data_IF_545565853374
#
_entry.id   IF_545565853374
#
_cell.length_a   1.000
_cell.length_b   1.000
_cell.length_c   1.000
_cell.angle_alpha   90.00
_cell.angle_beta   90.00
_cell.angle_gamma   90.00
#
_symmetry.space_group_name_H-M   'P 1'
#
loop_
_entity.id
_entity.type
_entity.pdbx_description
1 polymer ?
#
# COMPACT_ATOMS: atom_id res chain seq x y z
N UNK A 1 25.36 2.02 0.93
CA UNK A 1 23.97 2.17 0.44
C UNK A 1 23.68 1.55 -0.42
N UNK A 2 22.56 0.75 -1.03
CA UNK A 2 22.19 0.59 -2.09
C UNK A 2 20.74 1.52 -2.93
N UNK A 3 20.89 2.13 -3.70
CA UNK A 3 19.99 3.53 -3.99
C UNK A 3 18.84 2.79 -4.68
N UNK A 4 17.51 3.21 -4.53
CA UNK A 4 16.65 3.39 -5.39
C UNK A 4 15.92 5.06 -5.66
N UNK A 5 15.97 5.29 -7.10
CA UNK A 5 15.13 6.11 -7.72
C UNK A 5 13.78 6.50 -6.91
N UNK A 6 13.01 7.40 -6.56
CA UNK A 6 11.95 7.85 -6.23
C UNK A 6 11.48 8.65 -7.29
N UNK A 7 10.25 7.90 -8.02
CA UNK A 7 9.26 9.00 -9.35
C UNK A 7 8.25 9.12 -9.03
N UNK A 8 7.56 10.43 -9.01
CA UNK A 8 5.88 10.94 -8.98
C UNK A 8 4.87 9.69 -10.09
N UNK A 9 3.84 10.04 -10.24
CA UNK A 9 3.08 9.43 -11.03
C UNK A 9 2.73 9.44 -12.66
N UNK A 10 4.06 10.70 -12.44
CA UNK A 10 4.08 11.07 -13.79
C UNK A 10 5.60 10.22 -14.27
N UNK A 11 5.97 9.57 -13.61
CA UNK A 11 7.51 9.01 -13.80
C UNK A 11 8.76 10.34 -13.86
N UNK A 12 8.35 11.27 -13.23
CA UNK A 12 9.84 12.00 -13.07
C UNK A 12 10.54 12.12 -11.58
N UNK A 13 11.34 11.58 -12.01
CA UNK A 13 12.70 11.72 -10.62
C UNK A 13 12.25 12.56 -9.24
N UNK A 14 11.88 12.05 -8.51
CA UNK A 14 11.79 13.68 -7.36
C UNK A 14 12.50 12.80 -6.01
N UNK A 15 13.12 12.08 -5.98
CA UNK A 15 13.90 11.54 -4.91
C UNK A 15 14.37 10.39 -4.75
N UNK A 16 15.15 9.67 -3.49
CA UNK A 16 15.74 8.58 -3.66
C UNK A 16 15.57 7.83 -2.19
N UNK A 17 15.26 6.67 -2.44
CA UNK A 17 15.30 5.90 -1.23
C UNK A 17 16.35 5.48 -1.59
N UNK A 18 17.17 4.83 -0.11
CA UNK A 18 18.26 3.94 0.15
C UNK A 18 18.30 2.90 1.22
N UNK A 19 19.17 1.87 1.38
CA UNK A 19 18.98 0.62 2.29
C UNK A 19 19.90 0.54 2.28
N UNK A 20 20.98 0.22 3.88
CA UNK A 20 22.37 -0.12 4.11
C UNK A 20 22.09 -1.46 3.69
N UNK A 21 23.73 -2.00 3.33
CA UNK A 21 24.34 -2.71 2.74
C UNK A 21 25.13 -3.54 4.03
N UNK A 22 25.58 -3.27 5.24
CA UNK A 22 26.43 -3.17 6.24
C UNK A 22 25.58 -3.39 7.21
N UNK A 23 25.46 -4.48 7.77
CA UNK A 23 24.47 -4.19 9.18
C UNK A 23 24.51 -3.28 10.06
N UNK A 24 25.96 -3.23 10.36
CA UNK A 24 26.02 -1.92 11.14
C UNK A 24 25.68 -0.58 10.68
N UNK A 25 25.30 -0.47 9.48
CA UNK A 25 24.99 0.80 9.23
C UNK A 25 23.19 1.39 9.54
N UNK A 26 23.41 2.33 10.65
CA UNK A 26 22.52 3.04 10.89
C UNK A 26 21.65 4.47 10.00
N UNK A 27 20.15 4.73 9.69
CA UNK A 27 19.25 3.94 9.76
C UNK A 27 19.36 2.80 8.58
N UNK A 28 18.66 1.68 8.86
CA UNK A 28 18.82 0.49 7.71
C UNK A 28 18.28 1.24 6.85
N UNK A 29 17.26 2.03 6.61
CA UNK A 29 16.40 2.86 5.40
C UNK A 29 16.67 4.19 5.68
N UNK A 30 16.97 4.73 4.43
CA UNK A 30 16.97 6.08 4.40
C UNK A 30 16.57 7.00 3.27
N UNK A 31 15.67 7.50 3.27
CA UNK A 31 14.83 8.55 2.13
C UNK A 31 15.18 10.01 1.89
N UNK A 32 15.63 10.29 0.75
CA UNK A 32 15.70 11.66 0.56
C UNK A 32 14.83 12.68 1.73
N UNK A 33 15.40 13.93 2.22
CA UNK A 33 14.49 14.71 3.48
C UNK A 33 13.44 15.53 2.63
N UNK A 34 12.27 15.62 3.30
CA UNK A 34 10.58 16.11 2.10
C UNK A 34 11.65 17.82 1.31
N UNK A 35 11.36 18.14 0.67
CA UNK A 35 11.32 19.10 0.03
C UNK A 35 10.33 19.35 -1.32
N UNK A 36 10.26 20.24 -1.82
CA UNK A 36 9.29 21.05 -2.25
C UNK A 36 9.13 20.04 -3.71
N UNK A 37 9.67 18.92 -3.84
CA UNK A 37 9.78 18.33 -5.01
C UNK A 37 9.33 17.00 -4.71
N UNK A 38 10.33 16.35 -3.16
CA UNK A 38 9.32 15.21 -2.84
C UNK A 38 8.96 15.22 -1.64
N UNK A 39 8.10 14.83 -1.40
CA UNK A 39 7.14 14.98 0.03
C UNK A 39 6.11 13.08 -0.70
N UNK A 40 6.62 12.44 0.51
CA UNK A 40 6.41 11.57 1.07
C UNK A 40 4.90 11.07 0.93
N UNK A 41 3.84 12.24 1.71
CA UNK A 41 2.41 12.09 1.63
C UNK A 41 1.77 12.13 0.93
N UNK A 42 2.36 12.45 -0.83
CA UNK A 42 1.96 12.47 -2.20
C UNK A 42 2.10 11.47 -3.10
N UNK A 43 3.40 10.83 -2.91
CA UNK A 43 3.84 9.83 -3.35
C UNK A 43 3.60 8.43 -3.07
N UNK A 44 3.70 7.44 -4.43
CA UNK A 44 3.69 5.92 -4.12
C UNK A 44 4.73 5.68 -4.89
N UNK A 45 5.33 4.74 -4.37
CA UNK A 45 6.45 4.19 -4.91
C UNK A 45 6.16 3.09 -6.08
N UNK A 46 6.72 3.08 -7.27
CA UNK A 46 6.70 2.00 -8.12
C UNK A 46 4.88 2.95 -8.96
N UNK A 47 4.29 3.84 -8.81
CA UNK A 47 2.98 3.37 -9.07
C UNK A 47 3.06 3.74 -11.05
N UNK A 48 3.65 4.33 -11.22
CA UNK A 48 3.87 4.89 -12.93
C UNK A 48 3.82 3.66 -13.53
N UNK A 49 4.85 2.73 -12.99
CA UNK A 49 4.92 0.94 -13.15
C UNK A 49 3.89 0.57 -13.17
N UNK A 50 3.08 0.47 -12.20
CA UNK A 50 1.68 -0.02 -11.66
C UNK A 50 1.19 -0.14 -12.45
N UNK A 51 0.59 1.54 -12.76
CA UNK A 51 -0.82 2.10 -13.28
C UNK A 51 -1.23 1.32 -14.66
N UNK A 52 -0.58 0.53 -15.58
CA UNK A 52 -1.34 0.01 -16.57
C UNK A 52 -1.97 -1.29 -16.23
N UNK A 53 -1.06 -1.92 -15.12
CA UNK A 53 -1.73 -3.24 -14.52
C UNK A 53 -3.00 -2.53 -13.72
N UNK A 54 -2.46 -1.62 -12.91
CA UNK A 54 -4.09 -1.27 -12.08
C UNK A 54 -5.24 -0.80 -12.94
N UNK A 55 -4.77 -0.41 -13.64
CA UNK A 55 -6.28 -0.13 -15.01
C UNK A 55 -6.92 -1.36 -15.60
N UNK A 56 -6.15 -2.49 -15.97
CA UNK A 56 -6.40 -3.63 -16.03
C UNK A 56 -7.19 -4.18 -15.16
N UNK A 57 -6.68 -4.54 -14.13
CA UNK A 57 -7.30 -5.34 -13.04
C UNK A 57 -8.17 -4.70 -12.30
N UNK A 58 -8.28 -3.70 -12.45
CA UNK A 58 -8.77 -2.76 -11.34
C UNK A 58 -8.50 -2.44 -9.89
N UNK A 59 -7.22 -3.27 -9.78
CA UNK A 59 -6.58 -3.60 -8.22
C UNK A 59 -5.65 -2.90 -7.69
N UNK A 60 -5.03 -2.32 -6.85
CA UNK A 60 -3.66 -1.83 -6.58
C UNK A 60 -3.47 -2.57 -4.88
N UNK A 61 -2.08 -2.92 -4.61
CA UNK A 61 -1.61 -3.29 -3.71
C UNK A 61 -0.78 -2.29 -2.76
N UNK A 62 -1.01 -2.35 -1.37
CA UNK A 62 -0.69 -0.90 -1.07
C UNK A 62 0.53 -2.31 -0.33
N UNK A 63 1.86 -2.14 -0.25
CA UNK A 63 2.83 -2.77 0.57
C UNK A 63 3.66 -1.63 1.69
N UNK A 64 4.23 -1.58 2.65
CA UNK A 64 4.47 -0.68 3.63
C UNK A 64 6.30 -0.36 2.64
N UNK A 65 7.32 -1.58 2.03
CA UNK A 65 8.48 -0.45 1.95
C UNK A 65 8.61 -0.89 0.71
N UNK A 66 9.17 -0.45 -0.19
CA UNK A 66 9.95 -0.09 -1.47
C UNK A 66 10.76 -1.18 -1.59
N UNK A 67 11.36 -2.03 -1.02
CA UNK A 67 11.78 -3.17 -0.99
C UNK A 67 10.56 -4.39 -1.57
N UNK A 68 9.37 -4.57 -0.64
CA UNK A 68 8.75 -5.25 -1.38
C UNK A 68 7.86 -4.74 -2.28
N UNK A 69 7.75 -3.91 -2.64
CA UNK A 69 7.61 -3.23 -3.94
C UNK A 69 8.04 -3.86 -5.04
N UNK A 70 9.81 -3.62 -5.00
CA UNK A 70 10.81 -3.81 -5.75
C UNK A 70 10.72 -5.40 -6.09
N UNK A 71 10.08 -6.29 -4.82
CA UNK A 71 10.47 -7.66 -4.70
C UNK A 71 8.95 -8.39 -5.71
N UNK A 72 7.52 -7.47 -5.56
CA UNK A 72 6.48 -7.91 -6.11
C UNK A 72 6.92 -7.73 -7.74
N UNK A 73 7.13 -6.63 -8.23
CA UNK A 73 7.48 -6.10 -9.52
C UNK A 73 8.30 -7.39 -10.24
N UNK A 74 9.75 -7.92 -9.29
CA UNK A 74 10.45 -9.05 -10.01
C UNK A 74 9.62 -9.84 -10.18
N UNK A 75 8.91 -10.79 -9.42
CA UNK A 75 8.38 -11.64 -9.64
C UNK A 75 7.04 -11.82 -10.22
N UNK A 76 6.29 -10.62 -11.28
CA UNK A 76 5.35 -10.09 -11.94
C UNK A 76 4.31 -9.54 -11.57
N UNK A 77 4.21 -9.40 -10.09
CA UNK A 77 2.68 -8.69 -9.55
C UNK A 77 3.53 -7.33 -9.23
N UNK A 78 2.63 -7.00 -10.36
CA UNK A 78 3.01 -4.99 -11.23
C UNK A 78 1.76 -4.34 -10.67
N UNK A 79 1.03 -4.56 -10.09
CA UNK A 79 -0.33 -3.99 -9.27
C UNK A 79 0.23 -3.50 -8.01
N UNK A 80 1.44 -3.69 -7.31
CA UNK A 80 2.02 -3.36 -6.02
C UNK A 80 2.43 -2.01 -6.42
N UNK A 81 2.21 -0.78 -4.90
CA UNK A 81 2.86 0.15 -4.87
C UNK A 81 3.48 0.22 -3.01
N UNK A 82 4.73 1.24 -2.90
CA UNK A 82 5.01 0.95 -1.69
C UNK A 82 4.27 2.58 -1.25
N UNK A 83 3.84 2.64 0.63
CA UNK A 83 3.11 4.33 0.89
C UNK A 83 5.07 4.37 1.70
N UNK A 84 6.05 3.68 1.27
CA UNK A 84 7.45 4.10 2.18
C UNK A 84 7.53 4.72 3.61
N UNK A 85 6.79 4.14 4.53
CA UNK A 85 7.27 4.05 6.33
C UNK A 85 6.26 5.29 6.66
N UNK A 86 4.96 5.30 5.92
CA UNK A 86 4.01 6.74 6.45
C UNK A 86 2.68 5.59 6.49
N UNK A 87 1.94 5.96 7.23
CA UNK A 87 0.62 5.25 7.40
C UNK A 87 -0.11 5.72 5.87
N UNK A 88 -0.64 4.98 5.41
CA UNK A 88 -1.57 5.68 3.78
C UNK A 88 -2.07 6.95 4.08
N UNK A 89 -2.15 8.11 3.04
CA UNK A 89 -2.58 9.15 2.89
C UNK A 89 -3.93 9.45 2.38
N UNK A 90 -4.82 10.30 2.42
CA UNK A 90 -5.89 10.68 1.14
C UNK A 90 -5.11 11.32 -0.24
N UNK A 91 -4.04 11.56 -0.23
CA UNK A 91 -3.33 12.09 -0.91
C UNK A 91 -2.73 11.14 -1.93
N UNK A 92 -1.76 10.14 -1.16
CA UNK A 92 -1.84 8.84 -1.96
C UNK A 92 -2.81 7.63 -2.24
N UNK A 93 -4.06 7.85 -1.77
CA UNK A 93 -5.12 7.31 -2.24
C UNK A 93 -6.12 7.94 -3.54
N UNK A 94 -5.88 9.38 -3.59
CA UNK A 94 -6.49 9.90 -4.50
C UNK A 94 -5.48 9.97 -5.82
N UNK A 95 -4.52 9.38 -6.04
CA UNK A 95 -3.58 9.20 -7.14
C UNK A 95 -3.90 7.83 -7.67
N UNK A 96 -4.93 6.96 -7.09
CA UNK A 96 -5.35 5.48 -7.76
C UNK A 96 -7.00 5.63 -7.79
N UNK A 97 -7.64 5.94 -6.91
CA UNK A 97 -9.09 6.25 -6.77
C UNK A 97 -9.53 6.71 -7.77
N UNK A 98 -9.59 6.74 -8.88
CA UNK A 98 -10.16 6.89 -10.59
C UNK A 98 -9.98 5.54 -11.43
N UNK A 99 -8.87 5.18 -11.19
CA UNK A 99 -8.62 3.62 -11.56
C UNK A 99 -8.70 2.70 -11.53
N UNK A 100 -8.22 2.45 -9.71
CA UNK A 100 -8.51 1.04 -8.93
C UNK A 100 -10.11 1.36 -8.24
N UNK A 101 -10.92 -0.21 -7.82
CA UNK A 101 -11.95 -0.20 -8.06
C UNK A 101 -11.77 -1.37 -6.01
N UNK A 102 -10.72 -1.76 -6.23
CA UNK A 102 -10.08 -2.85 -5.29
C UNK A 102 -9.05 -2.44 -4.34
N UNK A 103 -8.71 -2.33 -3.44
CA UNK A 103 -7.88 -1.21 -2.34
C UNK A 103 -7.36 -2.77 -1.39
N UNK A 104 -6.16 -3.19 -1.65
CA UNK A 104 -5.36 -4.69 -0.92
C UNK A 104 -4.26 -4.13 -0.16
N UNK A 105 -4.50 -4.90 0.96
CA UNK A 105 -3.35 -3.90 1.77
C UNK A 105 -2.88 -5.33 2.88
N UNK A 106 -1.14 -5.52 2.33
CA UNK A 106 -0.23 -6.20 2.86
C UNK A 106 0.69 -5.60 3.80
N UNK A 107 0.21 -5.42 5.38
CA UNK A 107 0.69 -4.71 6.05
C UNK A 107 1.17 -5.84 6.95
N UNK A 108 2.22 -5.43 7.44
CA UNK A 108 3.38 -6.31 8.43
C UNK A 108 2.50 -6.22 9.65
N UNK A 109 1.80 -7.64 10.34
CA UNK A 109 1.11 -7.44 11.31
C UNK A 109 2.18 -7.13 12.92
N UNK A 110 3.42 -7.73 12.36
CA UNK A 110 4.26 -7.39 13.90
C UNK A 110 4.85 -6.34 13.63
N UNK A 111 5.37 -5.18 12.85
CA UNK A 111 6.18 -4.25 12.90
C UNK A 111 6.20 -3.43 13.63
N UNK A 112 4.83 -2.89 14.24
CA UNK A 112 4.45 -1.68 15.46
C UNK A 112 3.16 -2.30 16.52
N UNK A 113 3.97 -3.79 16.81
CA UNK A 113 2.82 -3.92 17.60
C UNK A 113 1.17 -4.46 17.14
N UNK A 114 0.49 -4.99 17.59
CA UNK A 114 -1.06 -5.30 17.64
C UNK A 114 -1.88 -4.05 17.49
N UNK A 115 -1.75 -3.07 18.62
CA UNK A 115 -2.57 -1.72 19.06
C UNK A 115 -2.53 -0.68 17.65
N UNK A 116 -0.87 -0.53 17.06
CA UNK A 116 -0.55 0.02 16.26
C UNK A 116 -1.13 -0.41 14.74
N UNK A 117 -0.99 -1.60 14.63
CA UNK A 117 -1.81 -2.69 13.33
C UNK A 117 -3.35 -2.18 13.25
N UNK A 118 -4.08 -2.45 14.21
CA UNK A 118 -5.28 -1.69 14.58
C UNK A 118 -5.71 -0.38 13.86
N UNK A 119 -5.06 0.38 14.64
CA UNK A 119 -4.89 1.90 14.43
C UNK A 119 -4.40 2.25 13.53
N UNK A 120 -3.77 1.69 12.32
CA UNK A 120 -3.26 1.37 10.89
C UNK A 120 -4.45 1.34 10.47
N UNK A 121 -4.72 0.22 10.21
CA UNK A 121 -6.37 -0.80 9.31
C UNK A 121 -7.61 0.60 9.85
N UNK A 122 -8.02 0.99 11.18
CA UNK A 122 -8.65 2.12 11.23
C UNK A 122 -8.59 3.26 10.54
N UNK A 123 -7.44 3.42 10.95
CA UNK A 123 -7.09 5.20 9.75
C UNK A 123 -7.64 4.86 8.82
N UNK A 124 -7.55 3.64 8.09
CA UNK A 124 -7.45 3.49 6.44
C UNK A 124 -8.34 3.44 5.99
N UNK A 125 -9.29 2.53 6.94
CA UNK A 125 -11.08 1.91 6.69
C UNK A 125 -11.61 3.97 6.36
N UNK A 126 -11.16 4.58 7.56
CA UNK A 126 -11.80 5.71 8.02
C UNK A 126 -11.37 6.82 6.83
N UNK A 127 -10.29 6.62 6.09
CA UNK A 127 -9.79 7.46 5.50
C UNK A 127 -10.53 7.12 4.03
N UNK A 128 -10.70 5.92 3.23
CA UNK A 128 -11.29 5.21 2.02
C UNK A 128 -12.98 5.75 2.39
N UNK A 129 -13.77 6.14 3.81
CA UNK A 129 -14.99 5.93 3.96
C UNK A 129 -15.55 7.63 3.22
N UNK A 130 -13.86 8.67 3.05
CA UNK A 130 -14.12 9.98 3.49
C UNK A 130 -14.21 10.16 1.74
N UNK A 131 -14.02 9.10 0.82
CA UNK A 131 -13.74 9.59 -0.43
C UNK A 131 -15.09 10.20 -1.46
N UNK A 132 -15.33 11.11 -1.38
CA UNK A 132 -16.56 11.73 -2.03
C UNK A 132 -16.39 11.48 -3.35
N UNK A 133 -16.80 11.27 -4.48
CA UNK A 133 -16.90 10.61 -5.81
C UNK A 133 -17.83 11.82 -6.65
N UNK A 134 -17.40 12.93 -7.35
CA UNK A 134 -18.16 13.70 -8.09
C UNK A 134 -18.74 13.48 -9.22
N UNK A 135 -20.07 12.97 -9.65
CA UNK A 135 -20.09 12.16 -10.89
C UNK A 135 -20.84 13.40 -11.86
N UNK A 136 -20.20 13.55 -12.82
CA UNK A 136 -20.29 14.62 -13.96
C UNK A 136 -21.22 14.40 -14.66
N UNK A 137 -22.35 15.45 -14.10
CA UNK A 137 -23.56 15.74 -15.20
C UNK A 137 -24.69 16.11 -13.80
N UNK A 138 -24.66 15.68 -12.84
CA UNK A 138 -25.88 15.81 -11.83
C UNK A 138 -25.41 16.55 -11.12
N UNK A 139 -26.81 17.59 -10.78
CA UNK A 139 -26.74 18.79 -10.68
C UNK A 139 -26.37 19.69 -9.12
N UNK A 140 -26.76 19.97 -8.42
CA UNK A 140 -26.00 20.26 -7.21
C UNK A 140 -25.84 18.98 -6.67
N UNK A 141 -25.08 18.61 -6.59
CA UNK A 141 -23.99 17.42 -6.06
C UNK A 141 -24.73 16.25 -5.60
N UNK A 142 -24.86 15.20 -6.33
CA UNK A 142 -25.10 13.71 -6.07
C UNK A 142 -23.89 13.31 -5.72
N UNK A 143 -23.60 13.42 -4.01
CA UNK A 143 -22.89 12.49 -3.28
C UNK A 143 -23.11 10.58 -3.76
N UNK A 144 -22.51 10.19 -4.18
CA UNK A 144 -22.36 8.78 -4.94
C UNK A 144 -21.43 8.11 -3.36
N UNK A 145 -21.51 7.88 -2.40
CA UNK A 145 -20.45 7.14 -1.56
C UNK A 145 -20.66 5.56 -2.05
N UNK A 146 -19.57 5.46 -2.93
CA UNK A 146 -19.17 4.28 -3.19
C UNK A 146 -18.46 4.19 -2.40
N UNK A 147 -18.78 2.67 -2.07
CA UNK A 147 -18.09 1.95 -0.66
C UNK A 147 -16.92 1.38 -1.64
N UNK A 148 -15.34 1.88 -0.83
CA UNK A 148 -14.24 1.10 -1.70
C UNK A 148 -14.34 0.18 -1.12
N UNK A 149 -13.35 -0.92 -2.33
CA UNK A 149 -13.34 -2.25 -2.16
C UNK A 149 -12.59 -2.28 -1.57
N UNK A 150 -11.93 -1.96 -0.15
CA UNK A 150 -10.97 -2.49 1.10
C UNK A 150 -10.77 -3.74 1.44
N UNK A 151 -9.55 -4.19 1.29
CA UNK A 151 -9.43 -5.47 1.31
C UNK A 151 -7.69 -5.76 2.25
N UNK A 152 -7.93 -6.62 3.13
CA UNK A 152 -7.00 -7.05 3.88
C UNK A 152 -5.77 -8.73 3.48
N UNK A 153 -4.34 -8.18 3.27
CA UNK A 153 -4.09 -9.97 2.65
C UNK A 153 -3.27 -9.89 3.52
N UNK A 154 -3.80 -11.01 4.43
CA UNK A 154 -3.19 -11.68 5.52
C UNK A 154 -1.24 -12.52 5.39
N UNK A 155 -0.73 -11.70 6.61
CA UNK A 155 0.69 -12.26 5.81
C UNK A 155 0.98 -13.18 7.10
N UNK A 156 2.02 -14.20 7.18
CA UNK A 156 2.48 -15.48 8.29
C UNK A 156 2.92 -14.37 9.14
N UNK A 157 2.67 -14.87 10.52
CA UNK A 157 3.75 -14.31 11.35
C UNK A 157 4.90 -13.96 11.33
N UNK A 158 5.44 -12.75 11.62
CA UNK A 158 6.80 -12.10 11.32
C UNK A 158 7.21 -12.28 9.73
N UNK A 159 6.05 -12.34 9.11
CA UNK A 159 6.70 -12.30 7.34
C UNK A 159 6.52 -11.10 6.66
N UNK A 160 7.54 -10.09 5.74
CA UNK A 160 6.98 -9.02 5.58
C UNK A 160 6.48 -9.83 3.75
N UNK A 161 5.79 -8.70 2.95
CA UNK A 161 5.85 -9.39 1.77
C UNK A 161 6.94 -9.75 0.69
N UNK A 162 8.47 -9.14 1.02
CA UNK A 162 9.44 -9.50 0.16
C UNK A 162 9.53 -10.81 0.94
N UNK A 163 9.78 -11.63 2.17
CA UNK A 163 9.83 -13.03 2.30
C UNK A 163 8.59 -13.96 1.71
N UNK A 164 7.73 -13.60 1.87
CA UNK A 164 6.14 -14.42 1.55
C UNK A 164 6.69 -14.77 -0.59
N UNK A 165 6.93 -13.27 -1.22
CA UNK A 165 7.31 -13.92 -2.78
C UNK A 165 8.62 -14.26 -2.84
N UNK A 166 9.42 -14.23 -2.29
CA UNK A 166 10.72 -14.94 -2.27
C UNK A 166 10.87 -16.38 -1.67
N UNK A 167 10.00 -16.15 -0.84
CA UNK A 167 9.80 -18.15 -0.48
C UNK A 167 8.83 -18.73 -1.24
N UNK A 168 7.78 -18.29 -1.50
CA UNK A 168 6.48 -19.11 -2.29
C UNK A 168 6.18 -18.18 -3.05
N UNK A 169 6.12 -17.88 -4.45
CA UNK A 169 5.23 -17.11 -5.44
C UNK A 169 3.64 -17.09 -5.89
N UNK A 170 3.87 -18.56 -5.56
CA UNK A 170 2.11 -19.00 -5.24
C UNK A 170 1.39 -18.55 -4.35
N UNK A 171 2.09 -18.69 -3.38
CA UNK A 171 1.04 -18.44 -1.53
C UNK A 171 0.91 -17.05 -1.93
N UNK A 172 2.07 -16.13 -2.13
CA UNK A 172 1.63 -15.02 -2.46
C UNK A 172 0.36 -14.42 -3.56
N UNK A 173 0.48 -14.92 -4.85
CA UNK A 173 -0.68 -14.93 -5.87
C UNK A 173 -2.40 -15.50 -4.59
N UNK A 174 -2.02 -16.29 -4.09
CA UNK A 174 -3.01 -16.86 -3.52
C UNK A 174 -3.29 -15.91 -2.60
N UNK A 175 -3.19 -15.25 -1.79
CA UNK A 175 -3.03 -14.34 -0.36
C UNK A 175 -3.67 -13.46 -0.96
N UNK A 176 -2.79 -12.69 -2.20
CA UNK A 176 -3.51 -11.76 -2.82
C UNK A 176 -5.13 -12.09 -3.09
N UNK A 177 -5.55 -13.34 -3.90
CA UNK A 177 -6.50 -13.36 -4.23
C UNK A 177 -7.59 -13.84 -2.96
N UNK A 178 -7.19 -14.56 -2.09
CA UNK A 178 -7.83 -14.63 -1.15
C UNK A 178 -8.41 -13.07 0.31
N UNK A 179 -7.61 -12.52 -0.02
CA UNK A 179 -7.91 -11.16 0.28
C UNK A 179 -9.03 -10.81 0.96
N UNK A 180 -9.27 -10.21 2.20
CA UNK A 180 -10.63 -10.14 3.26
C UNK A 180 -10.74 -9.09 3.32
N UNK A 181 -12.15 -8.54 2.97
CA UNK A 181 -12.70 -7.19 3.58
C UNK A 181 -12.70 -6.76 4.57
N UNK A 182 -11.78 -5.97 5.04
CA UNK A 182 -10.72 -5.06 6.03
C UNK A 182 -12.03 -5.47 6.90
N UNK A 183 -13.87 -4.97 6.85
CA UNK A 183 -14.44 -5.32 8.14
C UNK A 183 -14.74 -6.58 8.70
N UNK A 184 -14.35 -7.55 7.96
CA UNK A 184 -14.14 -8.51 8.51
C UNK A 184 -13.34 -9.25 8.91
N UNK A 185 -11.79 -9.17 8.23
CA UNK A 185 -11.08 -9.01 8.86
C UNK A 185 -10.74 -8.03 10.37
N UNK A 186 -10.93 -7.05 10.55
CA UNK A 186 -11.36 -6.74 12.30
C UNK A 186 -12.25 -7.24 12.76
N UNK A 187 -13.30 -7.42 12.64
CA UNK A 187 -14.38 -8.15 13.33
C UNK A 187 -13.86 -9.94 14.09
N UNK A 188 -12.64 -10.74 12.74
CA UNK A 188 -12.36 -11.82 13.06
C UNK A 188 -11.03 -11.60 14.53
N UNK A 189 -10.33 -10.42 13.44
CA UNK A 189 -8.89 -10.35 14.55
C UNK A 189 -9.51 -10.13 16.23
N UNK A 190 -10.31 -8.98 16.30
CA UNK A 190 -11.40 -8.70 17.79
C UNK A 190 -11.45 -9.67 18.35
N UNK A 191 -12.91 -10.95 17.44
CA UNK A 191 -13.29 -11.71 18.22
C UNK A 191 -11.93 -13.02 19.07
N UNK A 192 -10.85 -12.81 18.32
CA UNK A 192 -9.14 -14.00 18.25
C UNK A 192 -9.26 -13.40 19.85
N UNK A 193 -9.50 -11.99 20.41
CA UNK A 193 -8.70 -11.72 21.36
C UNK A 193 -9.93 -11.79 23.01
N UNK A 194 -10.64 -12.81 22.40
CA UNK A 194 -11.59 -12.51 23.81
C UNK A 194 -11.90 -14.06 23.92
N UNK A 195 -10.80 -14.76 23.43
CA UNK A 195 -10.73 -16.12 23.97
C UNK A 195 -8.85 -16.47 25.05
#
# INVERSE_FOLDING_TARGET
RLMFPITDHQGVMVGFGARALDANTQPKYLNSPQTSLFDKSGILFALERAMETVRSTGRVVFVEGYMDAVQAHQAGFTDVVAVMGTSLTERQVNLVRRTAKIYSMAMDPDAAGEEATRRSLEGAWQLFQRIVVRVPGSGPVAIRQETPDLRIIPLPDGKDPDDVIRSDRDDWERRVGEAKPILDYLIAWEASRED
#
